data_IF_560593039472
#
_entry.id   IF_560593039472
#
_cell.length_a   1.000
_cell.length_b   1.000
_cell.length_c   1.000
_cell.angle_alpha   90.00
_cell.angle_beta   90.00
_cell.angle_gamma   90.00
#
_symmetry.space_group_name_H-M   'P 1'
#
loop_
_entity.id
_entity.type
_entity.pdbx_description
1 polymer ?
#
# COMPACT_ATOMS: atom_id res chain seq x y z
N UNK A 1 25.80 -1.34 -34.85
CA UNK A 1 24.76 -2.46 -34.86
C UNK A 1 23.92 -1.02 -33.23
N UNK A 2 23.83 -0.12 -33.02
CA UNK A 2 23.60 1.05 -32.22
C UNK A 2 22.43 0.96 -31.45
N UNK A 3 22.30 0.63 -29.91
CA UNK A 3 21.53 0.26 -29.35
C UNK A 3 21.02 1.84 -28.64
N UNK A 4 20.07 2.24 -29.54
CA UNK A 4 19.34 3.18 -28.94
C UNK A 4 19.10 2.94 -27.30
N UNK A 5 19.33 3.26 -26.49
CA UNK A 5 19.27 3.84 -25.17
C UNK A 5 17.86 4.50 -24.76
N UNK A 6 16.78 3.95 -24.76
CA UNK A 6 15.57 5.00 -24.42
C UNK A 6 16.41 5.44 -23.26
N UNK A 7 16.87 6.69 -22.86
CA UNK A 7 16.37 7.84 -21.94
C UNK A 7 15.06 7.94 -21.34
N UNK A 8 14.72 7.23 -21.00
CA UNK A 8 13.26 7.93 -19.99
C UNK A 8 13.32 8.98 -19.01
N UNK A 9 13.20 10.06 -20.16
CA UNK A 9 12.67 10.90 -19.82
C UNK A 9 11.55 11.56 -18.79
N UNK A 10 12.02 11.10 -17.30
CA UNK A 10 10.45 11.05 -16.56
C UNK A 10 10.17 13.13 -16.42
N UNK A 11 9.42 12.95 -17.59
CA UNK A 11 8.98 14.34 -17.14
C UNK A 11 7.68 14.24 -16.39
N UNK A 12 7.29 15.72 -15.60
CA UNK A 12 6.52 15.94 -14.98
C UNK A 12 5.26 16.07 -15.73
N UNK A 13 4.81 14.52 -16.62
CA UNK A 13 3.36 14.63 -16.81
C UNK A 13 2.21 14.65 -15.69
N UNK A 14 1.39 15.26 -15.68
CA UNK A 14 0.57 15.14 -14.25
C UNK A 14 -0.43 13.89 -14.57
N UNK A 15 -0.67 13.51 -12.95
CA UNK A 15 -1.05 12.28 -12.99
C UNK A 15 -2.22 12.20 -13.76
N UNK A 16 -2.74 10.96 -14.25
CA UNK A 16 -4.28 11.34 -15.16
C UNK A 16 -5.67 11.65 -14.27
N UNK A 17 -5.03 11.04 -12.56
CA UNK A 17 -6.10 11.50 -12.16
C UNK A 17 -6.28 13.01 -11.27
N UNK A 18 -5.40 13.75 -11.95
CA UNK A 18 -5.41 14.87 -11.43
C UNK A 18 -6.73 16.18 -11.66
N UNK A 19 -7.04 16.48 -10.28
CA UNK A 19 -8.37 17.37 -10.02
C UNK A 19 -9.62 16.56 -9.97
N UNK A 20 -9.17 14.92 -9.99
CA UNK A 20 -10.75 14.31 -9.61
C UNK A 20 -11.33 13.96 -8.49
N UNK A 21 -12.36 13.85 -8.21
CA UNK A 21 -12.91 13.53 -6.57
C UNK A 21 -13.05 12.49 -6.67
N UNK A 22 -12.04 12.05 -5.29
CA UNK A 22 -12.12 10.70 -4.86
C UNK A 22 -13.26 9.96 -4.81
N UNK A 23 -13.92 10.45 -3.97
CA UNK A 23 -14.95 9.54 -3.09
C UNK A 23 -16.06 9.65 -4.42
N UNK A 24 -16.19 10.65 -5.28
CA UNK A 24 -17.59 10.34 -7.37
C UNK A 24 -16.49 8.88 -7.50
N UNK A 25 -15.12 9.19 -7.90
CA UNK A 25 -14.75 7.89 -8.85
C UNK A 25 -14.84 6.16 -8.23
N UNK A 26 -14.70 6.97 -6.64
CA UNK A 26 -14.27 5.28 -6.12
C UNK A 26 -16.05 5.03 -5.90
N UNK A 27 -16.83 5.84 -6.19
CA UNK A 27 -18.46 5.41 -5.95
C UNK A 27 -18.92 5.35 -4.41
N UNK A 28 -17.90 6.00 -3.77
CA UNK A 28 -18.70 6.31 -2.55
C UNK A 28 -19.64 7.31 -2.22
N UNK A 29 -20.50 7.54 -1.22
CA UNK A 29 -21.72 8.68 -1.15
C UNK A 29 -20.72 9.37 0.31
N UNK A 30 -20.78 10.73 -0.09
CA UNK A 30 -20.75 12.07 1.09
C UNK A 30 -22.02 12.45 1.23
N UNK A 31 -22.36 12.97 2.40
CA UNK A 31 -23.56 13.56 2.47
C UNK A 31 -23.09 15.06 2.36
N UNK A 32 -24.74 15.72 1.89
CA UNK A 32 -24.44 17.14 1.21
C UNK A 32 -23.89 18.23 2.06
N UNK A 33 -23.16 18.73 1.69
CA UNK A 33 -22.33 20.14 1.87
C UNK A 33 -20.47 19.42 2.80
N UNK A 34 -20.75 18.07 2.72
CA UNK A 34 -19.34 17.38 3.13
C UNK A 34 -18.14 17.94 2.29
N UNK A 35 -16.81 18.47 2.42
CA UNK A 35 -15.62 18.55 1.96
C UNK A 35 -15.24 17.25 1.11
N UNK A 36 -15.24 17.28 -0.25
CA UNK A 36 -15.09 16.06 -1.17
C UNK A 36 -13.13 16.15 -0.78
N UNK A 37 -12.45 14.85 -0.25
CA UNK A 37 -11.09 15.12 -0.99
C UNK A 37 -11.01 14.63 -2.07
N UNK A 38 -10.06 15.88 -2.92
CA UNK A 38 -9.89 15.65 -4.48
C UNK A 38 -8.38 15.02 -4.36
N UNK A 39 -8.28 14.06 -5.74
CA UNK A 39 -7.03 13.96 -5.92
C UNK A 39 -5.78 14.23 -5.45
N UNK A 40 -5.83 15.78 -5.48
CA UNK A 40 -4.42 16.36 -5.01
C UNK A 40 -4.22 16.65 -3.83
N UNK A 41 -5.40 16.40 -2.84
CA UNK A 41 -4.69 16.70 -1.69
C UNK A 41 -3.62 15.36 -0.68
N UNK A 42 -3.21 16.03 -0.04
CA UNK A 42 -2.47 14.94 0.74
C UNK A 42 -2.97 14.59 2.05
N UNK A 43 -4.26 14.47 2.28
CA UNK A 43 -5.09 13.67 2.89
C UNK A 43 -6.51 13.57 2.37
N UNK A 44 -6.83 12.30 2.58
CA UNK A 44 -8.28 11.80 2.02
C UNK A 44 -8.82 11.01 2.87
N UNK A 45 -10.00 12.09 3.37
CA UNK A 45 -11.05 11.86 4.41
C UNK A 45 -12.23 11.34 4.96
N UNK A 46 -12.51 10.09 4.44
CA UNK A 46 -13.51 9.51 4.79
C UNK A 46 -14.46 9.23 5.55
N UNK A 47 -14.32 9.85 6.69
CA UNK A 47 -15.33 9.79 7.98
C UNK A 47 -16.34 9.39 7.65
N UNK A 48 -16.98 10.72 7.39
CA UNK A 48 -18.42 11.02 6.24
C UNK A 48 -18.78 10.02 5.43
N UNK A 49 -18.43 8.90 4.61
CA UNK A 49 -19.03 8.36 3.82
C UNK A 49 -19.68 7.46 4.42
N UNK A 50 -21.21 7.68 3.28
CA UNK A 50 -22.33 7.35 4.27
C UNK A 50 -22.32 5.51 3.85
N UNK A 51 -23.05 4.40 5.00
CA UNK A 51 -22.79 3.41 4.18
C UNK A 51 -21.91 2.30 4.96
N UNK A 52 -20.57 3.09 5.05
CA UNK A 52 -19.35 2.21 5.64
C UNK A 52 -20.00 1.83 7.72
N UNK A 53 -19.39 0.51 7.68
CA UNK A 53 -19.79 -0.44 8.65
C UNK A 53 -18.60 0.41 9.82
N UNK A 54 -19.88 0.68 10.55
CA UNK A 54 -19.80 1.39 11.78
C UNK A 54 -18.55 1.38 12.73
N UNK A 55 -17.80 -0.05 12.56
CA UNK A 55 -16.60 -0.50 13.40
C UNK A 55 -15.58 -0.40 12.99
N UNK A 56 -15.55 0.54 11.25
CA UNK A 56 -14.10 0.68 11.21
C UNK A 56 -13.55 1.72 12.24
N UNK A 57 -12.41 1.80 12.79
CA UNK A 57 -12.25 3.06 13.41
C UNK A 57 -11.61 4.40 12.49
N UNK A 58 -11.85 5.40 13.31
CA UNK A 58 -11.61 6.66 12.82
C UNK A 58 -9.92 6.89 11.62
N UNK A 59 -9.44 6.45 12.84
CA UNK A 59 -7.50 6.24 11.98
C UNK A 59 -7.53 5.57 10.69
N UNK A 60 -8.56 4.61 10.63
CA UNK A 60 -8.78 3.57 9.18
C UNK A 60 -9.56 4.32 8.11
N UNK A 61 -10.01 5.55 8.34
CA UNK A 61 -10.91 6.22 7.39
C UNK A 61 -10.43 7.59 6.99
N UNK A 62 -8.95 7.70 7.49
CA UNK A 62 -8.39 9.03 7.06
C UNK A 62 -6.66 8.72 6.54
N UNK A 63 -6.47 8.66 4.75
CA UNK A 63 -5.72 8.11 4.75
C UNK A 63 -4.81 9.69 3.92
N UNK A 64 -3.47 9.55 5.07
CA UNK A 64 -2.56 10.67 5.59
C UNK A 64 -1.32 10.23 4.41
N UNK A 65 -1.17 10.70 3.47
CA UNK A 65 0.14 10.79 2.19
C UNK A 65 1.07 11.15 2.40
N UNK A 66 0.76 12.60 3.56
CA UNK A 66 2.07 13.29 3.94
C UNK A 66 3.46 12.51 4.83
N UNK A 67 3.01 11.52 4.95
CA UNK A 67 3.87 9.98 5.75
C UNK A 67 5.06 10.11 4.89
N UNK A 68 4.65 9.81 3.85
CA UNK A 68 5.56 9.58 3.00
C UNK A 68 6.43 10.86 2.15
N UNK A 69 7.24 11.23 2.60
CA UNK A 69 8.13 12.31 2.81
C UNK A 69 8.99 12.55 1.34
N UNK A 70 9.21 11.73 0.28
CA UNK A 70 9.53 12.04 -1.24
C UNK A 70 8.05 11.91 -2.17
N UNK A 71 8.06 13.32 -2.36
CA UNK A 71 6.81 13.78 -3.40
C UNK A 71 6.51 12.81 -4.72
N UNK A 72 7.67 12.06 -4.99
CA UNK A 72 7.41 11.54 -5.81
C UNK A 72 6.99 10.21 -5.90
N UNK A 73 7.27 9.50 -4.67
CA UNK A 73 6.99 8.43 -4.09
C UNK A 73 5.63 8.37 -3.49
N UNK A 74 5.06 9.78 -2.97
CA UNK A 74 3.81 9.97 -2.40
C UNK A 74 2.47 10.24 -3.60
N UNK A 75 2.71 10.28 -5.04
CA UNK A 75 2.50 10.56 -6.34
C UNK A 75 1.81 9.14 -6.68
N UNK A 76 3.29 8.53 -6.74
CA UNK A 76 3.05 6.67 -7.03
C UNK A 76 1.99 5.86 -6.24
N UNK A 77 1.80 6.26 -4.41
CA UNK A 77 0.94 5.79 -3.12
C UNK A 77 -0.41 6.46 -3.79
N UNK A 78 -0.79 7.68 -4.27
CA UNK A 78 -2.12 8.27 -4.48
C UNK A 78 -2.09 7.82 -5.95
N UNK A 79 -1.26 7.36 -6.95
CA UNK A 79 -2.45 6.55 -8.17
C UNK A 79 -2.69 5.30 -7.89
N UNK A 80 -1.82 4.52 -6.80
CA UNK A 80 -1.82 3.12 -6.73
C UNK A 80 -3.15 2.99 -6.10
N UNK A 81 -3.35 3.62 -5.35
CA UNK A 81 -4.27 3.26 -4.18
C UNK A 81 -5.82 4.01 -5.00
N UNK A 82 -5.62 5.08 -5.73
CA UNK A 82 -6.36 5.56 -6.41
C UNK A 82 -7.20 4.45 -7.64
N UNK A 83 -6.36 3.87 -8.37
CA UNK A 83 -6.68 2.93 -9.45
C UNK A 83 -7.46 1.74 -8.46
N UNK A 84 -7.13 1.27 -6.81
CA UNK A 84 -7.64 -0.14 -6.51
C UNK A 84 -9.02 0.35 -6.19
N UNK A 85 -9.20 1.90 -5.92
CA UNK A 85 -10.61 2.30 -5.33
C UNK A 85 -11.50 2.44 -6.73
N UNK A 86 -11.24 3.31 -7.97
CA UNK A 86 -11.84 3.21 -9.52
C UNK A 86 -11.75 2.40 -10.18
N UNK A 87 -11.00 1.36 -10.15
CA UNK A 87 -11.01 0.53 -11.00
C UNK A 87 -11.50 0.86 -12.72
N UNK A 88 -12.63 1.43 -12.82
CA UNK A 88 -13.29 1.70 -14.12
C UNK A 88 -13.25 2.93 -14.49
N UNK A 89 -11.96 3.84 -13.91
CA UNK A 89 -11.61 5.18 -14.26
C UNK A 89 -11.01 4.75 -15.65
N UNK A 90 -11.08 5.57 -16.74
CA UNK A 90 -10.95 5.31 -18.49
C UNK A 90 -9.26 5.40 -18.20
N UNK A 91 -8.46 5.99 -17.66
CA UNK A 91 -6.86 5.68 -17.43
C UNK A 91 -6.23 4.19 -16.81
N UNK A 92 -7.34 3.57 -15.99
CA UNK A 92 -7.30 2.12 -15.24
C UNK A 92 -7.62 1.33 -15.74
N UNK A 93 -8.92 1.40 -16.64
CA UNK A 93 -9.62 0.28 -17.22
C UNK A 93 -8.75 0.05 -18.51
N UNK A 94 -7.73 1.01 -19.27
CA UNK A 94 -6.80 0.28 -20.20
C UNK A 94 -6.36 -0.44 -20.48
N UNK A 95 -5.29 -0.70 -18.55
CA UNK A 95 -4.06 -1.38 -18.10
C UNK A 95 -4.45 -3.05 -17.72
N UNK A 96 -3.72 -3.34 -18.85
CA UNK A 96 -4.15 -4.93 -18.80
C UNK A 96 -3.94 -6.06 -17.80
N UNK A 97 -3.39 -5.24 -16.63
CA UNK A 97 -3.26 -6.30 -15.18
C UNK A 97 -3.78 -5.10 -14.07
N UNK A 98 -4.41 -4.20 -14.50
CA UNK A 98 -5.14 -3.61 -13.42
C UNK A 98 -6.66 -4.11 -12.75
N UNK A 99 -6.61 -4.29 -11.33
CA UNK A 99 -7.52 -4.35 -10.55
C UNK A 99 -9.24 -4.04 -11.12
N UNK A 100 -10.25 -4.91 -11.11
CA UNK A 100 -10.96 -4.62 -12.17
C UNK A 100 -12.48 -4.67 -11.27
N UNK A 101 -12.13 -5.10 -9.76
CA UNK A 101 -13.01 -5.02 -8.89
C UNK A 101 -12.64 -3.95 -7.57
N UNK A 102 -13.52 -2.65 -7.43
CA UNK A 102 -13.40 -1.97 -6.00
C UNK A 102 -12.44 -2.34 -5.22
N UNK A 103 -11.03 -2.34 -4.72
CA UNK A 103 -10.96 -2.83 -3.36
C UNK A 103 -11.82 -1.89 -2.30
N UNK A 104 -12.12 -2.55 -0.77
CA UNK A 104 -12.69 -1.63 0.07
C UNK A 104 -11.50 -0.61 0.21
N UNK A 105 -12.08 0.14 1.81
CA UNK A 105 -11.11 1.36 2.35
C UNK A 105 -10.64 0.86 3.21
N UNK A 106 -10.91 -0.50 3.77
CA UNK A 106 -10.08 -1.31 5.19
C UNK A 106 -8.92 -1.94 4.47
N UNK A 107 -9.13 -2.29 2.94
CA UNK A 107 -7.92 -2.95 2.49
C UNK A 107 -7.02 -1.88 1.71
N UNK A 108 -7.58 -0.94 1.29
CA UNK A 108 -6.50 0.24 1.34
C UNK A 108 -5.86 1.32 1.98
N UNK A 109 -6.10 0.98 3.34
CA UNK A 109 -5.30 1.78 4.19
C UNK A 109 -4.36 0.51 4.49
N UNK A 110 -4.88 -0.52 4.81
CA UNK A 110 -3.52 -1.42 4.68
C UNK A 110 -2.54 -1.48 3.64
N UNK A 111 -2.97 -1.25 2.51
CA UNK A 111 -1.94 -0.76 1.42
C UNK A 111 -1.07 0.64 1.87
N UNK A 112 -1.85 1.12 2.09
CA UNK A 112 -0.98 3.10 2.11
C UNK A 112 -0.06 2.86 3.41
N UNK A 113 -0.82 2.14 4.34
CA UNK A 113 0.65 1.52 5.55
C UNK A 113 1.78 1.05 5.08
N UNK A 114 1.21 0.03 4.26
CA UNK A 114 2.55 -0.98 3.73
C UNK A 114 3.52 0.28 2.55
N UNK A 115 2.65 1.05 1.81
CA UNK A 115 3.84 1.69 1.13
C UNK A 115 4.32 2.76 1.60
N UNK A 116 3.88 3.41 2.34
CA UNK A 116 4.72 4.00 3.77
C UNK A 116 6.01 3.53 4.06
N UNK A 117 5.41 2.34 4.24
CA UNK A 117 6.78 1.32 5.11
C UNK A 117 8.16 1.16 3.67
N UNK A 118 7.46 0.59 2.83
CA UNK A 118 7.90 0.52 1.47
C UNK A 118 9.13 1.44 1.45
N UNK A 119 8.42 2.54 0.47
CA UNK A 119 9.06 3.79 0.47
C UNK A 119 9.97 4.63 1.08
N UNK A 120 9.73 4.65 2.61
CA UNK A 120 11.15 4.63 3.44
C UNK A 120 11.82 4.11 3.42
N UNK A 121 11.73 2.95 3.04
CA UNK A 121 12.80 2.11 2.97
C UNK A 121 13.74 2.04 1.32
N UNK A 122 13.09 2.74 0.35
CA UNK A 122 13.68 2.77 -0.73
C UNK A 122 14.63 3.73 -0.82
N UNK A 123 13.70 5.38 0.17
CA UNK A 123 14.18 6.45 0.49
C UNK A 123 15.82 6.66 0.91
N UNK A 124 15.91 5.28 2.10
CA UNK A 124 17.15 5.05 2.64
C UNK A 124 17.72 4.47 2.08
N UNK A 125 17.53 3.84 1.07
CA UNK A 125 18.87 3.01 -0.10
C UNK A 125 18.99 4.00 -1.51
N UNK A 126 18.26 5.50 -1.27
CA UNK A 126 18.59 6.56 -2.55
C UNK A 126 18.25 5.69 -3.85
N UNK A 127 16.71 4.85 -3.62
CA UNK A 127 15.93 4.42 -4.87
C UNK A 127 15.24 5.59 -5.16
N UNK A 128 15.17 6.05 -6.65
CA UNK A 128 14.73 7.08 -6.73
C UNK A 128 13.52 7.31 -8.04
N UNK A 129 13.20 5.82 -8.56
CA UNK A 129 12.17 5.78 -9.30
C UNK A 129 11.90 4.15 -9.14
N UNK A 130 10.71 4.41 -9.80
CA UNK A 130 9.94 2.51 -9.85
C UNK A 130 10.64 1.40 -10.98
N UNK A 131 11.36 2.14 -11.58
CA UNK A 131 12.00 1.98 -12.76
C UNK A 131 13.23 0.67 -12.01
N UNK A 132 13.64 1.89 -10.89
CA UNK A 132 14.97 0.72 -10.58
C UNK A 132 14.11 -0.33 -9.50
N UNK A 133 13.41 -0.29 -8.97
CA UNK A 133 13.04 -1.61 -8.16
C UNK A 133 12.80 -2.81 -9.25
N UNK A 134 13.30 -3.70 -8.57
CA UNK A 134 14.07 -4.96 -9.43
C UNK A 134 13.39 -6.30 -7.61
N UNK A 135 13.88 -7.04 -8.87
CA UNK A 135 13.08 -8.23 -7.74
C UNK A 135 14.39 -8.35 -6.98
N UNK A 136 15.60 -8.23 -6.82
CA UNK A 136 16.09 -7.95 -5.45
C UNK A 136 15.70 -7.14 -4.42
N UNK A 137 15.66 -6.07 -4.92
CA UNK A 137 14.85 -5.02 -4.20
C UNK A 137 14.06 -5.47 -3.19
N UNK A 138 13.10 -5.59 -4.14
CA UNK A 138 11.68 -6.68 -3.81
C UNK A 138 12.34 -8.06 -2.50
N UNK A 139 12.90 -8.36 -2.82
CA UNK A 139 13.11 -9.87 -1.86
C UNK A 139 14.29 -9.53 -0.82
N UNK A 140 14.54 -7.90 -0.86
CA UNK A 140 15.12 -7.35 0.37
C UNK A 140 14.62 -7.06 1.33
N UNK A 141 13.42 -6.06 0.61
CA UNK A 141 12.61 -5.45 1.61
C UNK A 141 11.90 -6.65 1.70
N UNK A 142 11.13 -7.42 1.32
CA UNK A 142 10.40 -8.72 2.16
C UNK A 142 11.35 -9.20 3.23
N UNK A 143 12.23 -9.74 2.76
CA UNK A 143 14.24 -9.65 4.27
C UNK A 143 13.16 -8.98 5.50
N UNK A 144 13.63 -7.50 5.03
CA UNK A 144 13.13 -6.59 6.17
C UNK A 144 12.21 -6.76 6.65
N UNK A 145 10.69 -6.70 5.81
CA UNK A 145 9.79 -6.36 7.06
C UNK A 145 9.54 -8.22 7.82
N UNK A 146 9.91 -8.78 7.44
CA UNK A 146 9.86 -9.84 8.62
C UNK A 146 10.24 -9.75 9.71
N UNK A 147 10.99 -8.85 9.86
CA UNK A 147 11.40 -8.05 11.07
C UNK A 147 10.53 -7.10 11.84
N UNK A 148 9.82 -6.87 13.47
CA UNK A 148 9.69 -5.76 13.89
C UNK A 148 10.27 -4.93 13.85
N UNK A 149 9.63 -3.63 13.09
CA UNK A 149 10.46 -2.75 13.90
C UNK A 149 9.77 -1.42 14.66
N UNK A 150 10.55 -0.77 15.60
CA UNK A 150 10.20 0.11 16.63
C UNK A 150 9.79 1.81 15.48
N UNK A 151 9.31 2.50 16.03
CA UNK A 151 9.03 3.72 15.62
C UNK A 151 10.41 4.48 15.09
N UNK A 152 11.74 4.11 15.38
CA UNK A 152 12.68 4.49 15.19
C UNK A 152 13.90 3.91 14.14
N UNK A 153 12.75 3.13 13.57
CA UNK A 153 13.75 1.69 12.51
C UNK A 153 14.20 0.92 13.16
N UNK A 154 15.04 0.56 14.53
CA UNK A 154 15.30 -0.66 15.14
C UNK A 154 14.46 -1.87 15.32
N UNK A 155 15.62 -2.94 14.90
CA UNK A 155 14.79 -4.10 14.92
C UNK A 155 14.18 -4.82 16.39
N UNK A 156 12.94 -4.79 16.79
CA UNK A 156 12.16 -5.20 18.00
C UNK A 156 11.57 -6.53 18.27
N UNK A 157 11.73 -6.98 16.95
CA UNK A 157 11.78 -8.75 17.28
C UNK A 157 11.89 -9.15 15.47
N UNK A 158 11.37 -10.66 15.07
CA UNK A 158 10.76 -11.22 14.27
C UNK A 158 9.23 -11.47 14.21
N UNK A 159 8.75 -11.19 13.27
CA UNK A 159 7.45 -11.99 13.15
C UNK A 159 7.19 -12.88 13.38
N UNK A 160 7.87 -13.82 13.66
CA UNK A 160 7.91 -15.77 14.43
C UNK A 160 7.91 -15.77 16.16
N UNK A 161 8.37 -14.57 16.45
CA UNK A 161 8.70 -14.62 18.06
C UNK A 161 7.32 -14.22 18.71
N UNK A 162 6.11 -13.77 17.91
CA UNK A 162 5.06 -13.22 18.51
C UNK A 162 4.41 -14.51 19.62
N UNK A 163 4.75 -15.90 19.63
CA UNK A 163 4.00 -16.61 19.96
C UNK A 163 4.82 -17.92 20.95
N UNK A 164 6.19 -17.12 21.40
CA UNK A 164 6.98 -17.68 22.47
C UNK A 164 7.73 -17.05 23.60
N UNK A 165 6.96 -15.91 23.88
CA UNK A 165 7.66 -15.22 24.90
C UNK A 165 5.86 -15.13 25.38
N UNK A 166 5.90 -15.79 26.30
CA UNK A 166 4.74 -15.77 27.72
C UNK A 166 5.61 -16.38 28.67
N UNK A 167 5.99 -16.23 29.59
CA UNK A 167 6.84 -16.70 31.25
C UNK A 167 5.47 -17.43 31.29
N UNK A 168 5.58 -18.71 31.83
CA UNK A 168 4.95 -19.33 32.61
C UNK A 168 5.36 -21.02 32.60
N UNK A 169 5.39 -22.19 33.88
CA UNK A 169 6.21 -22.52 34.06
C UNK A 169 5.35 -24.24 33.58
N UNK A 170 7.21 -24.78 33.44
CA UNK A 170 7.28 -26.48 32.56
C UNK A 170 5.86 -27.25 33.34
N UNK A 171 5.40 -27.61 32.36
CA UNK A 171 4.61 -28.96 31.67
C UNK A 171 4.80 -29.22 30.91
N UNK A 172 5.49 -30.64 30.82
CA UNK A 172 5.77 -31.23 29.52
C UNK A 172 4.26 -31.76 29.27
N UNK A 173 4.31 -31.22 27.46
CA UNK A 173 2.98 -32.29 27.31
C UNK A 173 3.61 -32.43 25.42
N UNK A 174 3.30 -33.54 25.13
CA UNK A 174 3.73 -33.83 23.89
C UNK A 174 3.33 -33.39 22.75
N UNK A 175 3.75 -33.79 21.47
CA UNK A 175 2.93 -33.14 20.46
C UNK A 175 1.94 -34.00 19.63
N UNK A 176 0.78 -33.22 19.76
CA UNK A 176 -0.51 -33.86 19.08
C UNK A 176 -0.13 -32.82 17.83
N UNK A 177 0.15 -33.18 16.65
CA UNK A 177 0.09 -32.71 15.57
C UNK A 177 -1.06 -32.31 14.75
N UNK A 178 -1.53 -30.56 14.59
CA UNK A 178 -2.48 -30.09 13.70
C UNK A 178 -2.11 -29.03 13.19
N UNK A 179 -1.70 -29.32 12.10
CA UNK A 179 -1.12 -28.23 10.94
C UNK A 179 -2.42 -27.51 10.11
N UNK A 180 -1.96 -26.36 10.69
CA UNK A 180 -2.76 -24.89 9.80
C UNK A 180 -2.24 -24.48 8.72
N UNK A 181 -2.16 -25.01 7.72
CA UNK A 181 -1.42 -24.43 6.74
C UNK A 181 -2.27 -23.20 6.20
N UNK A 182 -2.37 -22.42 7.05
CA UNK A 182 -2.49 -20.82 5.78
C UNK A 182 -1.88 -20.36 5.06
N UNK A 183 -1.75 -21.05 3.67
CA UNK A 183 -1.60 -20.84 2.49
C UNK A 183 -2.42 -19.19 2.37
N UNK A 184 -0.73 -17.93 3.16
CA UNK A 184 -0.77 -16.48 2.64
C UNK A 184 0.24 -16.35 1.62
N UNK A 185 -0.12 -16.69 -0.29
CA UNK A 185 0.52 -17.47 -0.72
C UNK A 185 1.59 -16.10 -1.38
N UNK A 186 2.42 -16.48 -2.34
CA UNK A 186 3.85 -16.09 -3.10
C UNK A 186 3.03 -15.50 -4.14
N UNK A 187 2.24 -15.37 -4.11
CA UNK A 187 1.41 -14.96 -5.63
C UNK A 187 0.79 -13.46 -5.67
N UNK A 188 0.89 -13.02 -4.55
CA UNK A 188 0.19 -11.65 -4.45
C UNK A 188 1.38 -10.54 -5.01
N UNK A 189 2.60 -10.18 -4.53
CA UNK A 189 3.38 -9.63 -5.13
C UNK A 189 4.15 -9.43 -6.71
N UNK A 190 3.76 -10.86 -7.16
CA UNK A 190 4.57 -10.60 -8.33
C UNK A 190 3.55 -9.56 -9.78
N UNK A 191 2.50 -9.46 -9.17
CA UNK A 191 1.26 -8.64 -9.84
C UNK A 191 1.67 -7.15 -9.73
N UNK A 192 2.37 -6.77 -8.75
CA UNK A 192 2.88 -5.30 -8.31
C UNK A 192 3.78 -4.44 -8.78
N UNK A 193 4.25 -5.49 -9.45
CA UNK A 193 6.22 -5.44 -9.69
C UNK A 193 6.39 -5.29 -11.28
N UNK A 194 5.25 -5.38 -12.24
CA UNK A 194 5.63 -5.65 -13.32
C UNK A 194 4.67 -5.10 -14.27
N UNK A 195 4.95 -3.67 -14.78
CA UNK A 195 4.87 -3.09 -15.35
C UNK A 195 5.97 -1.99 -16.03
#
# INVERSE_FOLDING_TARGET
>A
MTIFAAVSVHEDRPSPFTGDDVCLRAGLSLPEGTRRPLFDDDLWDFTEVIGLAVHIPLANRRFNFAAIGDPRWRLVAKELIMAVLAPRHLAVAELPRAYRTPLHLRSCIGRLNELTRFFRWLEQRHVAALADVDTHTCEAYLAFRRYILDEDGSVVGSRHERNLSSPHPRRMYTPSKRTYTRTLTRGHWRRVCRS
#
